data_IF_373056610979
#
_entry.id   IF_373056610979
#
_cell.length_a   1.000
_cell.length_b   1.000
_cell.length_c   1.000
_cell.angle_alpha   90.00
_cell.angle_beta   90.00
_cell.angle_gamma   90.00
#
_symmetry.space_group_name_H-M   'P 1'
#
loop_
_entity.id
_entity.type
_entity.pdbx_description
1 polymer ?
#
# COMPACT_ATOMS: atom_id res chain seq x y z
N UNK A 1 -7.83 4.46 8.78
CA UNK A 1 -9.83 4.64 9.33
C UNK A 1 -9.78 5.85 10.11
N UNK A 2 -11.09 6.76 9.84
CA UNK A 2 -11.26 7.43 10.15
C UNK A 2 -12.01 7.00 11.80
N UNK A 3 -12.68 8.23 12.50
CA UNK A 3 -13.19 8.29 13.86
C UNK A 3 -14.74 7.58 14.02
N UNK A 4 -15.33 8.29 12.26
CA UNK A 4 -16.78 7.93 12.00
C UNK A 4 -16.70 6.41 11.21
N UNK A 5 -16.32 5.92 11.30
CA UNK A 5 -16.11 4.16 10.71
C UNK A 5 -15.72 4.49 9.15
N UNK A 6 -15.09 5.56 8.82
CA UNK A 6 -14.74 5.10 7.21
C UNK A 6 -13.06 5.16 6.58
N UNK A 7 -13.06 4.65 6.11
CA UNK A 7 -11.58 4.56 5.45
C UNK A 7 -11.01 5.72 4.36
N UNK A 8 -9.85 6.07 4.53
CA UNK A 8 -9.17 7.30 4.03
C UNK A 8 -7.49 6.54 3.02
N UNK A 9 -7.14 6.74 2.09
CA UNK A 9 -5.56 6.90 1.83
C UNK A 9 -4.79 7.30 2.46
N UNK A 10 -3.76 6.22 2.84
CA UNK A 10 -2.54 6.66 3.56
C UNK A 10 -2.08 7.62 2.79
N UNK A 11 -1.30 8.60 3.60
CA UNK A 11 -0.44 9.93 2.84
C UNK A 11 0.61 9.30 3.17
N UNK A 12 1.78 9.67 1.96
CA UNK A 12 2.89 9.22 2.06
C UNK A 12 3.32 10.18 3.07
N UNK A 13 4.80 9.42 3.41
CA UNK A 13 5.72 10.14 4.64
C UNK A 13 5.57 10.14 6.04
N UNK A 14 4.04 9.12 6.28
CA UNK A 14 3.28 9.51 7.72
C UNK A 14 3.18 9.00 8.41
N UNK A 15 4.11 7.72 8.68
CA UNK A 15 4.65 6.74 9.47
C UNK A 15 3.02 6.18 9.82
N UNK A 16 2.35 5.72 8.93
CA UNK A 16 0.74 5.87 8.88
C UNK A 16 0.60 4.56 9.72
N UNK A 17 -0.64 4.40 10.45
CA UNK A 17 -1.32 2.90 11.08
C UNK A 17 -2.26 2.26 9.98
N UNK A 18 -2.05 1.61 9.34
CA UNK A 18 -2.64 0.97 8.42
C UNK A 18 -3.45 0.11 8.63
N UNK A 19 -4.77 -0.12 8.30
CA UNK A 19 -5.98 -0.27 8.35
C UNK A 19 -5.37 -1.84 7.28
N UNK A 20 -4.99 -1.92 6.37
CA UNK A 20 -4.81 -2.59 5.31
C UNK A 20 -4.53 -2.47 3.88
N UNK A 21 -4.40 -2.94 2.75
CA UNK A 21 -4.71 -3.06 1.66
C UNK A 21 -6.13 -2.75 0.57
N UNK A 22 -6.55 -1.34 0.25
CA UNK A 22 -7.44 -1.82 -0.86
C UNK A 22 -8.07 -2.57 -1.83
N UNK A 23 -8.93 -3.17 -1.98
CA UNK A 23 -9.13 -4.08 -2.78
C UNK A 23 -10.62 -3.90 -3.58
N UNK A 24 -11.17 -2.79 -3.90
CA UNK A 24 -12.21 -2.42 -4.26
C UNK A 24 -13.51 -1.74 -3.64
N UNK A 25 -14.33 -1.67 -4.51
CA UNK A 25 -15.76 -1.15 -3.07
C UNK A 25 -17.21 -1.46 -4.45
N UNK A 26 -18.08 -1.47 -3.39
CA UNK A 26 -19.28 -1.84 -4.08
C UNK A 26 -20.22 -0.43 -3.13
N UNK A 27 -20.89 0.21 -3.96
CA UNK A 27 -21.75 0.98 -4.08
C UNK A 27 -23.23 1.63 -5.29
N UNK A 28 -23.94 1.97 -4.30
CA UNK A 28 -25.17 2.68 -5.41
C UNK A 28 -24.63 4.05 -5.54
N UNK A 29 -25.28 3.73 -7.25
CA UNK A 29 -25.02 4.81 -8.50
C UNK A 29 -25.84 6.18 -8.05
N UNK A 30 -26.11 7.30 -8.57
CA UNK A 30 -27.37 8.25 -8.59
C UNK A 30 -28.27 7.76 -8.74
N UNK A 31 -28.20 6.58 -10.19
CA UNK A 31 -29.74 6.08 -10.99
C UNK A 31 -30.30 5.20 -9.95
N UNK A 32 -29.15 4.77 -9.04
CA UNK A 32 -29.69 3.72 -8.35
C UNK A 32 -29.42 2.04 -8.68
N UNK A 33 -28.48 1.69 -9.23
CA UNK A 33 -27.80 0.82 -10.02
C UNK A 33 -26.86 0.29 -8.55
N UNK A 34 -26.67 -0.76 -8.74
CA UNK A 34 -25.62 -1.41 -7.75
C UNK A 34 -23.96 -1.58 -8.51
N UNK A 35 -22.94 -0.75 -8.22
CA UNK A 35 -21.22 -0.97 -9.18
C UNK A 35 -20.78 -1.82 -8.19
N UNK A 36 -19.51 -2.33 -8.59
CA UNK A 36 -18.57 -2.57 -8.39
C UNK A 36 -17.24 -2.01 -9.28
N UNK A 37 -16.36 -1.67 -7.92
CA UNK A 37 -14.90 -0.84 -9.04
C UNK A 37 -14.07 -1.36 -7.81
N UNK A 38 -12.58 -1.59 -9.05
CA UNK A 38 -11.22 -1.80 -8.02
C UNK A 38 -10.41 -0.25 -7.12
N UNK A 39 -11.35 0.54 -7.69
CA UNK A 39 -11.23 1.96 -7.13
C UNK A 39 -12.16 2.42 -6.67
N UNK A 40 -12.13 3.73 -6.23
CA UNK A 40 -12.79 4.86 -6.22
C UNK A 40 -12.97 5.89 -7.26
N UNK A 41 -14.19 5.75 -8.27
CA UNK A 41 -13.89 6.61 -9.35
C UNK A 41 -13.98 8.11 -8.96
N UNK A 42 -13.15 9.00 -9.43
CA UNK A 42 -13.32 10.20 -9.20
C UNK A 42 -14.67 10.83 -9.40
N UNK A 43 -14.72 12.16 -8.48
CA UNK A 43 -16.13 12.54 -8.49
C UNK A 43 -17.49 11.37 -8.39
N UNK A 44 -17.74 10.12 -8.01
CA UNK A 44 -18.63 9.50 -7.90
C UNK A 44 -19.27 9.84 -6.60
N UNK A 45 -20.23 9.81 -7.17
CA UNK A 45 -21.53 9.90 -5.87
C UNK A 45 -22.83 8.79 -5.84
N UNK A 46 -22.46 8.39 -4.20
CA UNK A 46 -23.49 7.07 -4.03
C UNK A 46 -24.15 6.83 -2.70
N UNK A 47 -24.71 6.08 -2.39
CA UNK A 47 -25.12 5.55 -1.25
C UNK A 47 -24.43 4.06 -0.83
N UNK A 48 -25.02 3.48 0.24
CA UNK A 48 -24.67 2.29 0.67
C UNK A 48 -22.99 1.97 0.11
N UNK A 49 -21.86 2.96 0.56
CA UNK A 49 -20.33 2.32 0.37
C UNK A 49 -19.83 1.47 1.27
N UNK A 50 -19.52 0.37 0.34
CA UNK A 50 -18.38 -0.40 1.08
C UNK A 50 -17.25 -0.38 0.19
N UNK A 51 -16.11 -0.34 1.30
CA UNK A 51 -14.98 -1.18 0.52
C UNK A 51 -14.48 -2.12 1.46
N UNK A 52 -13.69 -2.79 0.54
CA UNK A 52 -12.97 -4.47 0.35
C UNK A 52 -11.73 -4.22 0.92
N UNK A 53 -11.26 -4.55 1.87
CA UNK A 53 -9.44 -4.14 2.31
C UNK A 53 -9.38 -5.63 3.00
N UNK A 54 -8.10 -6.10 2.89
CA UNK A 54 -6.81 -6.99 3.09
C UNK A 54 -6.42 -6.71 4.54
N UNK A 55 -7.31 -6.79 5.44
CA UNK A 55 -7.36 -6.73 6.76
C UNK A 55 -6.40 -7.58 7.49
N UNK A 56 -5.61 -9.01 7.11
CA UNK A 56 -4.66 -9.62 7.56
C UNK A 56 -3.65 -8.89 8.25
N UNK A 57 -3.25 -8.77 9.04
CA UNK A 57 -1.58 -8.42 9.78
C UNK A 57 -0.23 -9.44 9.32
N UNK A 58 -0.85 -10.46 8.53
CA UNK A 58 -0.04 -11.54 7.97
C UNK A 58 -0.10 -11.56 6.84
N UNK A 59 -0.66 -10.49 6.14
CA UNK A 59 -0.26 -10.71 4.39
C UNK A 59 0.42 -10.13 4.25
N UNK A 60 1.11 -10.91 3.01
CA UNK A 60 1.92 -9.81 2.30
C UNK A 60 1.70 -9.66 0.89
N UNK A 61 1.90 -8.20 0.51
CA UNK A 61 1.78 -7.91 -1.08
C UNK A 61 2.96 -7.59 -1.72
N UNK A 62 2.84 -7.43 -2.49
CA UNK A 62 4.47 -6.90 -3.39
C UNK A 62 3.95 -5.54 -4.11
N UNK A 63 4.82 -4.62 -3.91
CA UNK A 63 4.97 -3.12 -3.85
C UNK A 63 6.40 -3.02 -4.74
N UNK A 64 6.10 -1.91 -6.06
CA UNK A 64 7.48 -1.68 -7.13
C UNK A 64 8.29 -0.84 -5.74
N UNK A 65 9.48 -0.41 -5.55
CA UNK A 65 10.03 0.12 -5.32
C UNK A 65 11.11 1.43 -5.76
N UNK A 66 10.54 2.56 -5.04
CA UNK A 66 11.30 4.11 -6.12
C UNK A 66 12.34 4.06 -6.51
N UNK A 67 13.19 3.56 -5.95
CA UNK A 67 14.64 3.22 -6.46
C UNK A 67 15.42 1.65 -6.19
N UNK A 68 16.55 1.70 -6.32
CA UNK A 68 17.31 0.19 -6.16
C UNK A 68 16.68 -0.52 -4.70
N UNK A 69 16.60 -1.53 -4.89
CA UNK A 69 16.60 -2.27 -3.33
C UNK A 69 17.62 -3.64 -3.18
N UNK A 70 18.47 -2.85 -2.52
CA UNK A 70 19.46 -3.94 -2.52
C UNK A 70 18.79 -4.77 -1.60
N UNK A 71 19.33 -6.23 -1.61
CA UNK A 71 18.95 -7.55 -0.48
C UNK A 71 19.47 -7.40 1.04
N UNK A 72 20.60 -6.40 0.50
CA UNK A 72 20.74 -6.31 2.62
C UNK A 72 20.32 -4.97 3.17
N UNK A 73 19.30 -4.69 2.38
CA UNK A 73 18.05 -3.50 3.04
C UNK A 73 16.86 -4.58 3.03
N UNK A 74 16.83 -5.71 3.00
CA UNK A 74 15.49 -6.74 3.42
C UNK A 74 16.08 -6.71 5.00
N UNK A 75 14.20 -7.10 5.14
CA UNK A 75 13.89 -7.16 6.95
C UNK A 75 13.84 -5.34 7.11
N UNK A 76 14.18 -4.87 6.64
CA UNK A 76 14.33 -2.87 6.99
C UNK A 76 13.23 -2.90 7.11
N UNK A 77 12.58 -1.71 7.79
CA UNK A 77 11.16 -1.19 7.59
C UNK A 77 11.08 -0.01 6.58
N UNK A 78 10.77 0.51 5.90
CA UNK A 78 10.31 1.55 4.93
C UNK A 78 9.03 1.92 4.69
N UNK A 79 8.88 3.97 4.66
CA UNK A 79 7.65 4.27 4.48
C UNK A 79 7.34 3.98 2.76
N UNK A 80 6.02 4.74 2.93
CA UNK A 80 5.41 4.79 1.60
C UNK A 80 5.56 6.09 0.44
N UNK A 81 5.64 6.02 -0.75
CA UNK A 81 5.94 7.79 -1.38
C UNK A 81 4.72 7.23 -2.54
N UNK A 82 4.06 8.15 -2.77
CA UNK A 82 2.99 8.46 -3.76
C UNK A 82 3.59 9.12 -4.97
N UNK A 83 4.12 8.63 -5.77
CA UNK A 83 4.94 9.20 -7.07
C UNK A 83 3.84 9.97 -7.89
N UNK A 84 2.32 9.78 -8.20
CA UNK A 84 1.17 10.58 -8.58
C UNK A 84 -0.08 10.59 -7.57
N UNK A 85 -0.19 12.05 -7.04
CA UNK A 85 -1.30 11.45 -5.97
C UNK A 85 -2.55 11.28 -6.19
N UNK A 86 -2.83 11.85 -7.83
CA UNK A 86 -3.96 10.74 -8.53
C UNK A 86 -4.03 9.71 -8.97
N UNK A 87 -3.09 9.09 -8.89
CA UNK A 87 -3.03 7.62 -9.46
C UNK A 87 -3.44 7.71 -11.12
N UNK A 88 -3.16 5.76 -11.33
CA UNK A 88 -4.24 6.21 -12.93
C UNK A 88 -5.26 6.06 -13.13
N UNK A 89 -6.49 7.08 -13.08
CA UNK A 89 -7.66 7.12 -12.83
C UNK A 89 -7.87 6.45 -14.03
N UNK A 90 -7.65 6.08 -15.31
CA UNK A 90 -8.05 4.85 -16.22
C UNK A 90 -8.05 3.56 -15.88
N UNK A 91 -7.40 3.24 -15.44
CA UNK A 91 -7.09 1.50 -14.92
C UNK A 91 -7.48 1.26 -13.11
N UNK A 92 -7.45 2.68 -12.71
CA UNK A 92 -7.70 2.37 -11.07
C UNK A 92 -6.26 1.46 -9.91
N UNK A 93 -5.47 1.83 -11.48
CA UNK A 93 -3.77 0.91 -10.41
C UNK A 93 -3.26 2.24 -9.56
N UNK A 94 -2.51 1.47 -8.54
CA UNK A 94 -2.03 2.79 -7.57
C UNK A 94 -0.82 3.09 -7.95
N UNK A 95 -0.36 4.19 -7.63
CA UNK A 95 0.78 4.94 -7.66
C UNK A 95 1.63 5.05 -6.77
N UNK A 96 1.68 3.74 -5.37
CA UNK A 96 2.11 4.45 -4.65
C UNK A 96 3.46 3.34 -4.00
N UNK A 97 4.65 3.37 -4.11
CA UNK A 97 5.69 3.13 -3.95
C UNK A 97 6.29 2.43 -2.74
N UNK A 98 7.41 1.73 -2.47
CA UNK A 98 7.93 1.85 -1.27
C UNK A 98 9.23 2.75 -1.25
N UNK A 99 9.48 3.72 -0.40
CA UNK A 99 10.57 4.69 -0.27
C UNK A 99 11.85 4.54 0.19
N UNK A 100 12.30 4.08 -0.72
CA UNK A 100 13.66 3.16 -0.47
C UNK A 100 14.63 3.90 0.30
N UNK A 101 14.70 4.80 0.16
CA UNK A 101 15.61 6.16 0.89
C UNK A 101 15.19 6.19 2.64
N UNK A 102 13.53 6.10 2.57
CA UNK A 102 13.27 6.25 4.31
C UNK A 102 13.57 4.62 4.98
N UNK A 103 14.17 3.82 4.33
CA UNK A 103 14.91 2.55 5.05
C UNK A 103 15.31 2.68 6.46
N UNK A 104 14.63 2.22 7.72
CA UNK A 104 15.37 2.17 9.25
C UNK A 104 14.74 1.31 9.76
N UNK A 105 14.83 1.06 11.36
CA UNK A 105 14.87 0.22 11.89
C UNK A 105 13.46 0.72 12.72
N UNK A 106 13.42 1.67 12.95
CA UNK A 106 12.02 2.37 13.69
C UNK A 106 10.47 1.62 13.06
N UNK A 107 9.98 0.87 14.38
CA UNK A 107 9.00 0.26 14.33
C UNK A 107 8.01 0.84 13.40
N UNK A 108 7.48 2.35 13.82
CA UNK A 108 6.46 2.96 12.91
C UNK A 108 6.32 3.15 12.03
N UNK A 109 7.40 2.89 10.87
CA UNK A 109 7.64 2.53 9.52
C UNK A 109 6.37 2.33 8.86
N UNK A 110 5.52 2.29 8.40
CA UNK A 110 4.49 1.70 7.09
C UNK A 110 4.27 -0.12 6.67
N UNK A 111 5.74 -0.09 6.46
CA UNK A 111 5.78 -1.48 5.68
C UNK A 111 7.49 -2.14 6.08
N UNK A 112 7.05 -3.28 6.29
CA UNK A 112 8.48 -4.44 6.30
C UNK A 112 9.00 -5.11 5.07
N UNK A 113 10.00 -4.74 4.67
CA UNK A 113 10.58 -5.53 3.30
C UNK A 113 10.65 -7.34 3.69
N UNK A 114 10.20 -7.82 3.12
CA UNK A 114 10.18 -9.28 3.37
C UNK A 114 11.31 -9.87 2.30
N UNK A 115 10.99 -9.91 1.45
CA UNK A 115 11.56 -10.66 0.29
C UNK A 115 11.80 -9.47 -0.97
N UNK A 116 12.74 -10.02 -2.24
CA UNK A 116 12.40 -9.23 -3.55
C UNK A 116 11.56 -10.04 -4.21
N UNK A 117 10.67 -9.96 -4.89
CA UNK A 117 10.01 -10.27 -5.64
C UNK A 117 10.83 -11.47 -7.06
N UNK A 118 10.35 -12.99 -6.79
CA UNK A 118 10.94 -13.35 -7.80
C UNK A 118 10.22 -13.73 -9.22
N UNK A 119 10.35 -12.82 -9.83
CA UNK A 119 9.58 -12.51 -10.60
C UNK A 119 10.69 -12.69 -11.91
N UNK A 120 11.34 -13.02 -13.25
CA UNK A 120 12.49 -13.15 -14.05
C UNK A 120 12.36 -11.83 -14.30
N UNK A 121 11.20 -10.63 -14.78
CA UNK A 121 11.74 -9.28 -15.22
C UNK A 121 12.23 -8.46 -13.88
N UNK A 122 12.58 -8.92 -12.65
CA UNK A 122 12.91 -8.54 -11.68
C UNK A 122 14.15 -9.11 -11.15
N UNK A 123 15.38 -9.52 -11.96
CA UNK A 123 16.38 -9.77 -11.47
C UNK A 123 17.13 -9.23 -11.16
N UNK A 124 16.86 -7.61 -11.54
CA UNK A 124 18.34 -6.48 -11.31
C UNK A 124 17.58 -5.78 -10.11
N UNK A 125 18.20 -6.05 -8.92
CA UNK A 125 18.02 -5.68 -7.95
C UNK A 125 18.62 -4.29 -7.73
N UNK A 126 19.37 -3.95 -8.35
CA UNK A 126 20.30 -2.48 -8.31
C UNK A 126 19.61 -1.48 -9.61
N UNK A 127 18.50 -1.80 -10.44
CA UNK A 127 18.22 -0.77 -11.11
C UNK A 127 16.94 -0.44 -10.16
N UNK A 128 16.33 1.04 -10.59
CA UNK A 128 15.46 1.52 -9.93
C UNK A 128 14.07 0.26 -10.39
N UNK A 129 13.04 0.47 -9.57
CA UNK A 129 11.58 -0.07 -9.38
C UNK A 129 11.71 -1.10 -9.39
N UNK A 130 12.33 -2.02 -8.68
CA UNK A 130 12.67 -3.51 -7.72
C UNK A 130 10.98 -3.76 -7.25
N UNK A 131 10.56 -4.92 -7.57
CA UNK A 131 9.72 -5.45 -6.98
C UNK A 131 9.90 -6.15 -5.89
N UNK A 132 8.87 -5.75 -4.66
CA UNK A 132 9.62 -6.23 -3.30
C UNK A 132 8.03 -6.62 -2.55
N UNK A 133 8.19 -7.93 -1.73
CA UNK A 133 7.22 -8.61 -1.34
C UNK A 133 7.61 -7.91 0.20
N UNK A 134 6.31 -7.56 0.52
CA UNK A 134 6.42 -6.42 2.04
C UNK A 134 5.19 -7.28 2.55
N UNK A 135 4.86 -6.80 4.11
CA UNK A 135 4.44 -6.63 4.80
C UNK A 135 3.47 -5.16 5.52
N UNK A 136 2.89 -5.40 5.84
CA UNK A 136 2.25 -3.97 6.66
C UNK A 136 2.75 -4.07 7.95
N UNK A 137 3.93 -3.22 8.35
CA UNK A 137 4.66 -3.61 9.77
C UNK A 137 4.08 -2.39 10.66
N UNK A 138 3.14 -1.43 10.57
CA UNK A 138 2.36 -0.58 11.40
C UNK A 138 0.99 -0.51 11.52
N UNK A 139 -0.20 -1.91 11.71
CA UNK A 139 -0.52 -2.33 11.24
C UNK A 139 -1.94 -1.95 12.31
N UNK A 140 -3.25 -1.97 12.09
CA UNK A 140 -4.27 -1.22 13.06
C UNK A 140 -4.52 -2.59 13.89
N UNK A 141 -4.35 -3.79 14.05
CA UNK A 141 -4.92 -4.96 14.52
C UNK A 141 -3.40 -5.69 15.11
N UNK A 142 -2.37 -4.76 15.12
CA UNK A 142 -0.65 -5.88 15.42
C UNK A 142 0.01 -4.94 15.37
N UNK A 143 1.04 -4.68 16.86
CA UNK A 143 2.33 -3.70 17.00
C UNK A 143 2.96 -3.54 15.66
N UNK A 144 3.95 -2.37 15.73
CA UNK A 144 4.49 -2.80 14.40
C UNK A 144 5.99 -2.81 15.36
N UNK A 145 7.03 -4.00 14.54
CA UNK A 145 7.95 -4.35 15.28
C UNK A 145 8.83 -3.67 14.51
N UNK A 146 10.92 -3.48 15.06
CA UNK A 146 11.53 -3.10 14.52
C UNK A 146 12.13 -3.46 13.52
N UNK A 147 12.57 -3.52 12.53
CA UNK A 147 13.38 -3.34 11.45
C UNK A 147 15.08 -3.86 11.55
N UNK A 148 15.90 -4.93 10.58
CA UNK A 148 17.26 -4.86 10.79
C UNK A 148 17.91 -3.86 10.18
N UNK A 149 18.85 -3.30 10.41
CA UNK A 149 19.60 -2.53 10.04
C UNK A 149 20.99 -3.29 8.81
#
# INVERSE_FOLDING_TARGET
>A
VNTNGTITRVAAGDNALCLGVFNGCEYVDANGDVKFSNHWPASATGTNIFANVIDDPSATFEIQANAAMPVADLFGNFDIVDNSPVGRTASGVSSMELAVSTGATTAALALKAIDISQDPENDDVSSANTNVIVKINNHLFSAGTAGLA
#
